data_IF_050676803082
#
_entry.id   IF_050676803082
#
_cell.length_a   1.000
_cell.length_b   1.000
_cell.length_c   1.000
_cell.angle_alpha   90.00
_cell.angle_beta   90.00
_cell.angle_gamma   90.00
#
_symmetry.space_group_name_H-M   'P 1'
#
loop_
_entity.id
_entity.type
_entity.pdbx_description
1 polymer ?
#
# COMPACT_ATOMS: atom_id res chain seq x y z
N UNK A 1 -13.03 -3.24 5.11
CA UNK A 1 -11.96 -2.72 5.46
C UNK A 1 -11.05 -4.56 5.37
N UNK A 2 -11.21 -5.43 5.72
CA UNK A 2 -10.75 -6.57 5.38
C UNK A 2 -10.24 -7.10 3.79
N UNK A 3 -11.21 -6.58 3.16
CA UNK A 3 -11.13 -6.93 1.71
C UNK A 3 -9.79 -5.98 1.21
N UNK A 4 -9.59 -4.86 1.46
CA UNK A 4 -8.51 -4.20 1.05
C UNK A 4 -7.12 -4.96 1.17
N UNK A 5 -7.15 -5.00 2.70
CA UNK A 5 -5.78 -5.10 2.87
C UNK A 5 -4.83 -6.29 2.17
N UNK A 6 -5.93 -7.24 1.72
CA UNK A 6 -4.75 -8.17 1.10
C UNK A 6 -4.25 -7.76 0.03
N UNK A 7 -5.08 -6.95 -1.13
CA UNK A 7 -4.27 -6.90 -2.47
C UNK A 7 -3.25 -5.52 -2.15
N UNK A 8 -2.96 -5.44 -1.15
CA UNK A 8 -1.93 -4.44 -0.52
C UNK A 8 -0.78 -5.20 -0.35
N UNK A 9 -1.06 -6.44 0.98
CA UNK A 9 -0.46 -6.73 0.53
C UNK A 9 0.22 -8.05 -0.13
N UNK A 10 -0.14 -8.35 -0.99
CA UNK A 10 0.37 -9.45 -1.98
C UNK A 10 0.97 -8.50 -2.86
N UNK A 11 0.59 -7.31 -3.31
CA UNK A 11 1.41 -6.34 -4.03
C UNK A 11 2.71 -5.63 -3.58
N UNK A 12 2.71 -5.80 -2.30
CA UNK A 12 4.07 -5.73 -1.52
C UNK A 12 5.10 -6.64 -1.34
N UNK A 13 5.01 -7.94 -2.22
CA UNK A 13 5.38 -9.08 -2.06
C UNK A 13 6.51 -8.56 -3.23
N UNK A 14 7.33 -9.48 -3.30
CA UNK A 14 8.62 -9.95 -4.31
C UNK A 14 8.20 -10.54 -5.35
N UNK A 15 8.35 -10.73 -6.71
CA UNK A 15 8.20 -11.69 -7.69
C UNK A 15 9.06 -12.81 -7.19
N UNK A 16 9.05 -14.44 -7.34
CA UNK A 16 9.92 -15.04 -7.29
C UNK A 16 10.77 -15.11 -8.47
N UNK A 17 11.51 -16.07 -8.50
CA UNK A 17 12.63 -16.01 -9.51
C UNK A 17 13.42 -17.23 -9.88
N UNK A 18 13.73 -18.06 -10.37
CA UNK A 18 15.02 -19.18 -10.39
C UNK A 18 16.26 -18.35 -10.37
N UNK A 19 17.33 -18.99 -9.06
CA UNK A 19 18.53 -18.20 -9.67
C UNK A 19 19.03 -19.32 -8.44
N UNK A 20 20.80 -19.37 -8.96
CA UNK A 20 21.41 -20.65 -7.96
C UNK A 20 21.54 -20.49 -6.98
N UNK A 21 21.33 -19.41 -6.68
CA UNK A 21 21.55 -18.46 -4.87
C UNK A 21 20.57 -18.61 -4.54
N UNK A 22 20.42 -19.59 -3.24
CA UNK A 22 19.25 -20.14 -2.83
C UNK A 22 19.35 -19.50 -1.14
N UNK A 23 18.42 -18.38 -1.58
CA UNK A 23 17.96 -17.33 -0.76
C UNK A 23 16.45 -17.48 0.07
N UNK A 24 16.16 -18.89 -0.28
CA UNK A 24 14.81 -19.14 1.01
C UNK A 24 13.99 -18.52 0.19
N UNK A 25 12.82 -19.07 0.44
CA UNK A 25 11.17 -18.87 -0.12
C UNK A 25 10.18 -18.40 1.03
N UNK A 26 10.41 -16.83 0.77
CA UNK A 26 9.54 -16.45 2.00
C UNK A 26 8.03 -16.51 2.25
N UNK A 27 7.44 -16.95 1.10
CA UNK A 27 6.08 -17.09 0.69
C UNK A 27 4.98 -18.18 0.88
N UNK A 28 6.61 -19.32 1.14
CA UNK A 28 6.37 -20.37 1.40
C UNK A 28 6.88 -20.86 2.96
N UNK A 29 7.61 -19.81 3.44
CA UNK A 29 8.33 -20.33 4.89
C UNK A 29 9.41 -21.43 4.77
N UNK A 30 9.69 -21.26 3.79
CA UNK A 30 10.72 -22.73 3.46
C UNK A 30 12.21 -21.79 3.57
N UNK A 31 12.99 -22.66 3.75
CA UNK A 31 14.52 -22.32 4.10
C UNK A 31 15.22 -22.75 2.80
N UNK A 32 14.61 -23.71 2.11
CA UNK A 32 14.91 -24.27 0.75
C UNK A 32 14.10 -24.94 0.03
N UNK A 33 14.11 -24.16 -1.18
CA UNK A 33 12.88 -24.60 -1.89
C UNK A 33 13.57 -24.44 -3.71
N UNK A 34 12.96 -25.54 -4.25
CA UNK A 34 12.85 -25.49 -5.63
C UNK A 34 11.91 -26.59 -6.30
N UNK A 35 11.70 -25.64 -7.97
CA UNK A 35 10.76 -27.12 -8.67
C UNK A 35 11.38 -28.66 -9.26
N UNK A 36 10.73 -29.29 -8.86
CA UNK A 36 11.04 -30.93 -9.36
C UNK A 36 10.22 -31.42 -10.14
N UNK A 37 8.79 -31.14 -9.62
CA UNK A 37 7.41 -31.94 -10.21
C UNK A 37 7.39 -31.87 -11.33
N UNK A 38 7.44 -31.07 -12.05
CA UNK A 38 6.85 -30.73 -13.56
C UNK A 38 7.94 -30.69 -14.91
N UNK A 39 9.09 -31.47 -14.97
CA UNK A 39 9.66 -31.49 -15.75
C UNK A 39 8.95 -31.13 -17.27
N UNK A 40 8.18 -31.80 -17.60
CA UNK A 40 7.42 -31.74 -18.98
C UNK A 40 7.06 -30.27 -19.37
N UNK A 41 6.51 -29.16 -18.59
CA UNK A 41 5.95 -28.02 -18.83
C UNK A 41 6.92 -26.64 -17.84
N UNK A 42 8.08 -27.14 -17.27
CA UNK A 42 8.90 -26.18 -17.08
C UNK A 42 10.30 -26.84 -16.85
N UNK A 43 11.40 -25.74 -17.63
CA UNK A 43 12.97 -26.12 -17.99
C UNK A 43 13.34 -26.67 -16.56
N UNK A 44 13.15 -26.16 -15.56
CA UNK A 44 13.96 -25.64 -14.14
C UNK A 44 14.07 -27.01 -13.92
N UNK A 45 12.78 -27.60 -13.27
CA UNK A 45 12.41 -28.84 -12.78
C UNK A 45 13.52 -30.26 -13.65
N UNK A 46 13.82 -29.92 -15.19
CA UNK A 46 14.39 -31.00 -15.86
C UNK A 46 15.93 -30.85 -16.13
N UNK A 47 16.28 -29.66 -15.95
CA UNK A 47 17.51 -29.64 -15.13
C UNK A 47 17.98 -30.03 -13.39
N UNK A 48 17.48 -29.87 -12.74
CA UNK A 48 17.25 -30.28 -11.59
C UNK A 48 17.16 -32.10 -11.52
N UNK A 49 15.89 -32.54 -12.50
CA UNK A 49 16.02 -34.06 -12.38
C UNK A 49 17.68 -34.63 -13.11
N UNK A 50 17.94 -33.66 -13.86
CA UNK A 50 19.43 -33.82 -14.61
C UNK A 50 20.38 -34.11 -13.72
N UNK A 51 20.87 -33.12 -13.05
CA UNK A 51 21.59 -32.55 -11.46
C UNK A 51 21.32 -34.14 -10.58
N UNK A 52 19.80 -34.32 -10.13
CA UNK A 52 20.12 -35.22 -9.40
C UNK A 52 20.31 -36.66 -9.89
N UNK A 53 20.13 -37.09 -10.68
CA UNK A 53 20.59 -38.38 -11.57
C UNK A 53 22.08 -38.13 -11.49
N UNK A 54 22.59 -37.34 -11.94
CA UNK A 54 24.27 -36.85 -11.71
C UNK A 54 24.61 -37.11 -10.71
N UNK A 55 24.20 -36.66 -9.53
CA UNK A 55 24.33 -36.55 -8.46
C UNK A 55 24.84 -38.31 -7.24
N UNK A 56 23.62 -38.98 -7.94
CA UNK A 56 23.55 -40.29 -7.73
C UNK A 56 24.24 -41.07 -8.38
N UNK A 57 24.58 -40.82 -9.67
CA UNK A 57 25.55 -41.80 -10.21
C UNK A 57 27.08 -41.45 -9.61
N UNK A 58 27.22 -40.22 -9.17
CA UNK A 58 28.61 -39.73 -8.39
C UNK A 58 28.85 -40.53 -7.47
N UNK A 59 27.81 -40.73 -6.36
CA UNK A 59 28.25 -41.65 -5.14
C UNK A 59 28.01 -42.96 -5.68
N UNK A 60 27.81 -43.70 -6.94
CA UNK A 60 28.29 -45.23 -7.22
C UNK A 60 29.76 -44.78 -7.73
N UNK A 61 30.42 -43.82 -7.41
CA UNK A 61 31.81 -43.49 -8.17
C UNK A 61 32.28 -43.05 -9.71
N UNK A 62 30.77 -42.92 -10.02
CA UNK A 62 30.87 -42.61 -11.55
C UNK A 62 31.88 -41.52 -11.96
N UNK A 63 32.99 -41.40 -12.96
CA UNK A 63 33.97 -40.27 -13.42
C UNK A 63 33.29 -39.82 -14.64
N UNK A 64 32.10 -39.08 -15.19
CA UNK A 64 32.17 -38.02 -16.06
C UNK A 64 30.82 -37.30 -15.63
N UNK A 65 30.56 -36.21 -16.51
CA UNK A 65 29.45 -35.29 -16.45
C UNK A 65 28.08 -35.62 -17.03
N UNK A 66 28.53 -36.89 -17.54
CA UNK A 66 26.90 -37.28 -18.14
C UNK A 66 26.38 -38.35 -17.04
N UNK A 67 25.39 -39.46 -17.46
CA UNK A 67 24.68 -40.40 -17.29
C UNK A 67 23.83 -41.17 -18.33
N UNK A 68 23.86 -42.18 -18.62
CA UNK A 68 23.39 -43.12 -19.24
C UNK A 68 21.53 -43.25 -19.83
N UNK A 69 21.24 -42.70 -18.10
CA UNK A 69 19.81 -42.38 -17.72
C UNK A 69 18.80 -40.98 -18.07
N UNK A 70 20.38 -40.15 -18.44
CA UNK A 70 20.39 -38.61 -18.82
C UNK A 70 20.65 -37.93 -17.69
N UNK A 71 21.52 -37.97 -16.89
CA UNK A 71 22.23 -37.27 -15.93
C UNK A 71 23.15 -35.98 -16.87
N UNK A 72 23.20 -35.05 -15.81
CA UNK A 72 24.46 -33.60 -16.49
C UNK A 72 24.56 -32.79 -15.51
N UNK A 73 25.82 -32.60 -15.61
CA UNK A 73 26.24 -31.75 -14.14
C UNK A 73 26.69 -30.64 -14.88
N UNK A 74 25.80 -29.25 -14.50
CA UNK A 74 26.03 -28.07 -14.98
C UNK A 74 26.91 -27.19 -14.35
N UNK A 75 27.81 -26.18 -15.19
CA UNK A 75 28.85 -25.38 -14.42
C UNK A 75 27.87 -24.22 -14.02
N UNK A 76 28.12 -23.54 -12.88
CA UNK A 76 27.71 -22.24 -12.14
C UNK A 76 27.53 -21.20 -13.03
N UNK A 77 28.22 -20.93 -14.13
CA UNK A 77 28.01 -20.19 -15.32
C UNK A 77 26.88 -20.61 -16.22
N UNK A 78 26.58 -21.96 -16.28
CA UNK A 78 25.27 -22.12 -17.57
C UNK A 78 24.04 -21.89 -16.19
N UNK A 79 23.87 -22.31 -15.36
CA UNK A 79 23.05 -21.86 -14.22
C UNK A 79 22.84 -20.52 -13.65
N UNK A 80 23.55 -19.41 -13.77
CA UNK A 80 22.96 -18.01 -14.06
C UNK A 80 22.59 -17.37 -14.96
N UNK A 81 23.20 -17.84 -16.60
CA UNK A 81 22.26 -17.88 -17.45
C UNK A 81 20.91 -18.85 -17.68
N UNK A 82 20.81 -20.08 -17.46
CA UNK A 82 19.22 -20.66 -17.03
C UNK A 82 18.43 -20.01 -16.06
N UNK A 83 18.99 -19.51 -15.10
CA UNK A 83 18.00 -18.71 -14.16
C UNK A 83 17.33 -17.60 -14.69
N UNK A 84 18.19 -16.61 -15.02
CA UNK A 84 17.75 -15.25 -15.46
C UNK A 84 16.63 -16.03 -17.03
N UNK A 85 17.24 -16.94 -17.96
CA UNK A 85 16.40 -17.53 -19.19
C UNK A 85 14.75 -18.05 -18.66
N UNK A 86 15.22 -18.98 -17.60
CA UNK A 86 13.98 -19.57 -17.00
C UNK A 86 12.85 -17.99 -16.48
N UNK A 87 13.38 -17.65 -15.94
CA UNK A 87 13.14 -16.39 -14.92
C UNK A 87 12.09 -15.12 -15.74
N UNK A 88 12.81 -15.68 -17.05
CA UNK A 88 12.09 -14.07 -18.48
C UNK A 88 10.92 -14.83 -19.01
N UNK A 89 11.60 -16.14 -19.33
CA UNK A 89 10.24 -17.18 -20.33
C UNK A 89 9.02 -17.13 -19.27
N UNK A 90 9.01 -17.30 -18.22
CA UNK A 90 7.78 -17.36 -17.02
C UNK A 90 7.04 -16.48 -16.94
N UNK A 91 7.98 -15.25 -17.14
CA UNK A 91 7.62 -13.80 -17.28
C UNK A 91 6.44 -13.80 -18.58
N UNK A 92 7.13 -13.98 -19.56
CA UNK A 92 6.87 -13.32 -21.38
C UNK A 92 5.95 -14.60 -21.25
N UNK A 93 5.70 -15.28 -20.57
CA UNK A 93 4.68 -16.59 -20.94
C UNK A 93 3.46 -16.14 -20.07
N UNK A 94 3.77 -15.86 -19.16
CA UNK A 94 2.45 -14.52 -18.13
C UNK A 94 1.97 -13.46 -18.93
N UNK A 95 2.89 -12.32 -19.10
CA UNK A 95 2.34 -11.35 -19.98
C UNK A 95 1.57 -11.98 -21.27
N UNK A 96 2.09 -13.08 -21.79
CA UNK A 96 1.40 -13.12 -23.27
C UNK A 96 -0.53 -13.68 -23.37
N UNK A 97 0.26 -14.45 -21.85
CA UNK A 97 -1.49 -15.07 -21.65
C UNK A 97 -2.70 -14.28 -21.22
N UNK A 98 -2.20 -13.10 -20.19
CA UNK A 98 -2.51 -12.03 -19.81
C UNK A 98 -2.98 -11.10 -20.94
N UNK A 99 -2.42 -11.13 -22.31
CA UNK A 99 -2.61 -10.33 -23.44
C UNK A 99 -3.61 -11.02 -24.40
N UNK A 100 -3.94 -12.31 -24.13
CA UNK A 100 -5.01 -12.75 -24.65
C UNK A 100 -6.41 -12.72 -23.99
N UNK A 101 -5.98 -13.00 -22.87
CA UNK A 101 -7.24 -12.68 -21.54
C UNK A 101 -8.10 -11.90 -21.49
N UNK A 102 -6.86 -10.59 -21.59
CA UNK A 102 -7.35 -8.74 -22.07
C UNK A 102 -8.30 -8.81 -22.72
N UNK A 103 -7.55 -9.00 -24.06
CA UNK A 103 -8.57 -9.02 -25.35
C UNK A 103 -9.71 -9.98 -24.90
N UNK A 104 -9.92 -10.82 -24.81
CA UNK A 104 -11.28 -11.60 -24.65
C UNK A 104 -12.27 -11.41 -23.28
N UNK A 105 -11.50 -10.66 -22.48
CA UNK A 105 -12.13 -9.66 -21.51
C UNK A 105 -12.70 -8.37 -22.36
N UNK A 106 -11.94 -7.74 -23.14
CA UNK A 106 -12.94 -6.54 -23.98
C UNK A 106 -13.77 -7.06 -24.83
N UNK A 107 -13.58 -7.85 -26.01
CA UNK A 107 -14.35 -9.07 -26.58
C UNK A 107 -15.99 -9.49 -26.16
N UNK A 108 -15.90 -10.28 -24.99
CA UNK A 108 -17.40 -10.52 -23.95
C UNK A 108 -18.21 -8.71 -23.04
N UNK A 109 -17.02 -7.93 -23.65
CA UNK A 109 -18.08 -6.47 -23.12
C UNK A 109 -18.46 -5.51 -24.46
N UNK A 110 -18.13 -6.04 -25.38
CA UNK A 110 -18.36 -5.54 -26.52
C UNK A 110 -20.54 -5.34 -26.52
N UNK A 111 -20.66 -6.19 -26.55
CA UNK A 111 -22.51 -6.40 -25.76
C UNK A 111 -22.77 -5.98 -24.55
N UNK A 112 -21.88 -5.69 -23.78
CA UNK A 112 -22.21 -5.44 -22.43
C UNK A 112 -22.42 -3.73 -22.17
N UNK A 113 -22.01 -2.49 -23.46
CA UNK A 113 -22.02 -1.32 -23.65
C UNK A 113 -23.52 -1.01 -23.00
N UNK A 114 -23.13 0.34 -22.65
CA UNK A 114 -24.50 0.89 -21.60
C UNK A 114 -25.53 0.34 -20.85
N UNK A 115 -24.57 -1.11 -20.11
CA UNK A 115 -25.09 -1.92 -19.49
C UNK A 115 -24.88 -1.33 -18.05
N UNK A 116 -24.85 -1.74 -16.59
CA UNK A 116 -24.93 -1.06 -15.67
C UNK A 116 -24.46 -1.89 -14.41
N UNK A 117 -23.02 -2.21 -14.16
CA UNK A 117 -22.59 -3.41 -13.37
C UNK A 117 -21.88 -2.68 -11.59
N UNK A 118 -21.83 -3.50 -11.22
CA UNK A 118 -21.09 -3.38 -9.58
C UNK A 118 -19.79 -3.89 -9.37
N UNK A 119 -18.61 -2.68 -8.99
CA UNK A 119 -17.49 -2.88 -8.73
C UNK A 119 -17.49 -2.66 -7.55
N UNK A 120 -15.64 -2.80 -7.77
CA UNK A 120 -14.80 -2.54 -6.71
C UNK A 120 -13.59 -1.76 -7.10
N UNK A 121 -13.45 -0.49 -6.47
CA UNK A 121 -11.95 -0.01 -7.31
C UNK A 121 -10.55 -0.91 -6.89
N UNK A 122 -9.96 -0.97 -7.66
CA UNK A 122 -8.80 -2.07 -7.83
C UNK A 122 -7.73 -1.81 -8.05
N UNK A 123 -7.24 -0.26 -8.34
CA UNK A 123 -6.17 0.50 -8.40
C UNK A 123 -7.02 2.31 -8.53
N UNK A 124 -5.90 3.39 -8.17
CA UNK A 124 -6.00 4.58 -8.03
C UNK A 124 -4.57 5.01 -8.76
N UNK A 125 -5.22 6.08 -10.08
CA UNK A 125 -3.45 7.11 -10.51
C UNK A 125 -4.19 8.05 -10.94
N UNK A 126 -3.47 9.09 -11.10
CA UNK A 126 -3.55 10.83 -10.95
C UNK A 126 -4.87 10.53 -12.39
N UNK A 127 -4.78 10.20 -13.26
CA UNK A 127 -5.80 10.57 -14.17
C UNK A 127 -7.21 9.64 -13.96
N UNK A 128 -7.44 8.97 -12.85
CA UNK A 128 -8.32 8.42 -13.01
C UNK A 128 -8.22 7.38 -11.84
N UNK A 129 -9.62 6.02 -12.07
CA UNK A 129 -9.13 5.11 -10.97
C UNK A 129 -9.89 3.60 -12.07
N UNK A 130 -9.07 2.34 -11.58
CA UNK A 130 -9.56 0.90 -12.10
C UNK A 130 -10.45 0.64 -11.60
N UNK A 131 -11.82 0.14 -11.93
CA UNK A 131 -12.71 -0.57 -11.75
C UNK A 131 -12.78 -2.14 -11.54
N UNK A 132 -12.73 -2.68 -11.01
CA UNK A 132 -13.17 -4.37 -10.91
C UNK A 132 -14.61 -4.72 -11.22
N UNK A 133 -15.07 -5.30 -11.99
CA UNK A 133 -16.56 -5.80 -11.79
C UNK A 133 -16.27 -7.21 -11.23
N UNK A 134 -17.84 -6.95 -10.04
CA UNK A 134 -18.10 -8.08 -9.30
C UNK A 134 -18.44 -9.19 -10.31
N UNK A 135 -17.76 -10.56 -10.07
CA UNK A 135 -18.66 -11.78 -10.75
C UNK A 135 -17.22 -12.02 -12.29
N UNK A 136 -17.23 -11.00 -12.61
CA UNK A 136 -17.01 -10.51 -14.15
C UNK A 136 -14.91 -10.98 -14.39
N UNK A 137 -14.36 -10.19 -12.88
CA UNK A 137 -13.34 -10.08 -12.78
C UNK A 137 -12.66 -9.11 -14.30
N UNK A 138 -13.47 -8.31 -14.65
CA UNK A 138 -12.77 -7.74 -15.93
C UNK A 138 -11.90 -6.23 -14.93
N UNK A 139 -11.25 -5.65 -15.42
CA UNK A 139 -10.86 -4.32 -14.70
C UNK A 139 -11.40 -3.57 -15.52
N UNK A 140 -11.82 -2.34 -15.61
CA UNK A 140 -12.13 -1.02 -16.43
C UNK A 140 -11.73 0.25 -15.96
N UNK A 141 -11.36 1.04 -16.65
CA UNK A 141 -10.94 2.81 -16.21
C UNK A 141 -12.09 3.51 -16.46
N UNK A 142 -12.72 4.56 -15.06
CA UNK A 142 -13.18 5.44 -14.83
C UNK A 142 -12.08 7.02 -15.02
N UNK A 143 -12.32 7.51 -16.06
CA UNK A 143 -11.42 8.20 -16.31
C UNK A 143 -11.77 10.00 -15.52
N UNK A 144 -10.58 10.49 -14.90
CA UNK A 144 -11.10 11.79 -14.08
C UNK A 144 -12.05 13.37 -14.87
N UNK A 145 -12.39 12.98 -16.06
CA UNK A 145 -12.70 13.72 -16.84
C UNK A 145 -14.42 13.24 -17.06
N UNK A 146 -15.17 11.80 -16.50
CA UNK A 146 -16.31 11.26 -16.44
C UNK A 146 -16.54 12.09 -15.14
N UNK A 147 -15.82 12.15 -13.81
CA UNK A 147 -16.47 12.70 -12.56
C UNK A 147 -16.79 13.84 -12.45
N UNK A 148 -18.03 14.13 -11.77
CA UNK A 148 -18.14 15.67 -10.82
C UNK A 148 -16.99 16.53 -11.66
N UNK A 149 -17.33 18.32 -11.77
CA UNK A 149 -16.28 18.81 -12.36
C UNK A 149 -15.84 19.29 -10.76
N UNK A 150 -14.89 18.79 -10.56
CA UNK A 150 -13.91 19.42 -9.58
C UNK A 150 -12.19 18.94 -9.66
N UNK A 151 -11.87 19.68 -9.12
CA UNK A 151 -9.99 19.68 -9.16
C UNK A 151 -9.99 17.94 -7.88
N UNK A 152 -9.29 17.38 -8.68
CA UNK A 152 -9.04 16.04 -8.03
C UNK A 152 -7.52 15.71 -7.83
N UNK A 153 -7.37 15.65 -6.52
CA UNK A 153 -6.02 15.56 -5.98
C UNK A 153 -5.47 13.96 -5.52
N UNK A 154 -4.36 13.30 -6.46
CA UNK A 154 -4.31 12.09 -6.08
C UNK A 154 -3.31 11.98 -4.75
N UNK A 155 -3.40 11.13 -3.76
CA UNK A 155 -2.44 10.62 -2.84
C UNK A 155 -1.99 9.45 -2.67
N UNK A 156 -0.95 9.65 -3.29
CA UNK A 156 -0.03 8.29 -3.91
C UNK A 156 -0.02 7.14 -2.72
N UNK A 157 0.43 7.78 -1.60
CA UNK A 157 0.38 6.59 -0.15
C UNK A 157 -0.62 6.24 0.20
N UNK A 158 -2.03 7.10 0.37
CA UNK A 158 -3.08 6.50 0.70
C UNK A 158 -3.93 5.71 -0.52
N UNK A 159 -3.44 5.54 -1.42
CA UNK A 159 -3.97 5.40 -2.91
C UNK A 159 -5.68 6.07 -3.04
N UNK A 160 -6.07 6.66 -2.85
CA UNK A 160 -7.45 7.66 -3.14
C UNK A 160 -7.20 8.87 -4.37
N UNK A 161 -8.24 8.96 -4.63
CA UNK A 161 -8.53 10.62 -5.58
C UNK A 161 -9.05 11.23 -4.45
N UNK A 162 -8.72 12.68 -4.45
CA UNK A 162 -10.09 13.35 -3.70
C UNK A 162 -9.93 14.64 -4.21
N UNK A 163 -11.37 14.70 -4.24
CA UNK A 163 -12.03 16.61 -5.02
C UNK A 163 -11.84 16.95 -3.91
N UNK A 164 -11.34 18.89 -4.17
CA UNK A 164 -10.77 19.50 -3.11
C UNK A 164 -12.51 20.70 -3.15
N UNK A 165 -13.01 20.79 -3.81
CA UNK A 165 -14.17 21.49 -4.07
C UNK A 165 -15.57 20.59 -3.25
N UNK A 166 -15.94 18.86 -3.83
CA UNK A 166 -16.74 18.08 -3.53
C UNK A 166 -16.60 17.67 -2.44
N UNK A 167 -15.41 17.55 -1.95
CA UNK A 167 -14.97 16.80 -0.78
C UNK A 167 -14.97 15.17 -0.91
N UNK A 168 -15.14 14.87 -2.50
CA UNK A 168 -15.73 13.67 -2.50
C UNK A 168 -14.18 12.63 -2.64
N UNK A 169 -14.34 11.43 -2.25
CA UNK A 169 -12.27 10.67 -2.15
C UNK A 169 -12.99 9.34 -2.52
N UNK A 170 -11.89 9.15 -3.60
CA UNK A 170 -12.25 7.31 -4.20
C UNK A 170 -10.82 6.83 -3.60
N UNK A 171 -11.38 5.58 -2.99
CA UNK A 171 -10.24 4.73 -2.42
C UNK A 171 -10.28 3.47 -3.01
N UNK A 172 -8.90 2.69 -3.10
CA UNK A 172 -8.77 1.82 -3.28
C UNK A 172 -9.99 0.74 -2.61
N UNK A 173 -10.56 -0.28 -3.05
CA UNK A 173 -11.31 -1.15 -2.25
C UNK A 173 -12.81 -0.57 -1.97
N UNK A 174 -13.04 0.59 -2.34
CA UNK A 174 -14.25 1.16 -2.53
C UNK A 174 -15.66 0.38 -3.43
N UNK A 175 -16.65 0.31 -3.13
CA UNK A 175 -17.93 -0.43 -4.02
C UNK A 175 -18.43 1.06 -4.72
N UNK A 176 -18.12 0.40 -5.83
CA UNK A 176 -18.69 1.81 -7.09
C UNK A 176 -20.23 0.87 -7.91
N UNK A 177 -20.99 1.55 -8.77
CA UNK A 177 -21.78 1.20 -9.79
C UNK A 177 -21.50 1.98 -11.15
N UNK A 178 -21.14 1.23 -11.62
CA UNK A 178 -20.38 2.01 -13.23
C UNK A 178 -20.91 1.64 -14.36
N UNK A 179 -21.20 2.14 -15.52
CA UNK A 179 -21.73 2.18 -16.94
C UNK A 179 -20.51 1.59 -17.53
N UNK A 180 -20.50 0.95 -19.02
CA UNK A 180 -20.00 0.32 -20.00
C UNK A 180 -20.47 1.35 -20.69
N UNK A 181 -19.28 2.68 -20.43
CA UNK A 181 -19.43 3.65 -22.03
C UNK A 181 -18.97 3.49 -23.13
N UNK A 182 -17.66 2.62 -23.58
CA UNK A 182 -16.68 2.28 -24.23
C UNK A 182 -16.26 0.83 -24.63
N UNK A 183 -15.84 0.16 -25.49
CA UNK A 183 -15.02 -0.60 -25.60
C UNK A 183 -13.99 -0.27 -26.26
N UNK A 184 -12.45 -0.24 -26.73
CA UNK A 184 -11.82 -0.43 -27.50
C UNK A 184 -10.43 -1.88 -27.42
N UNK A 185 -10.72 -2.05 -28.51
CA UNK A 185 -10.48 -3.74 -28.78
C UNK A 185 -9.14 -3.69 -29.65
N UNK A 186 -8.41 -2.35 -29.82
CA UNK A 186 -7.35 -2.15 -30.48
C UNK A 186 -6.73 -1.91 -29.27
N UNK A 187 -6.53 -0.71 -28.28
CA UNK A 187 -5.88 -0.74 -26.83
C UNK A 187 -6.49 -1.71 -25.71
N UNK A 188 -6.98 -2.25 -26.22
CA UNK A 188 -8.19 -2.89 -24.70
C UNK A 188 -8.14 -2.87 -23.97
N UNK A 189 -8.49 -1.69 -24.08
CA UNK A 189 -9.35 -0.88 -22.81
C UNK A 189 -10.79 -0.64 -22.69
N UNK A 190 -11.18 -0.63 -21.51
CA UNK A 190 -12.68 -0.96 -21.24
C UNK A 190 -12.91 0.67 -20.23
N UNK A 191 -14.05 1.35 -21.22
CA UNK A 191 -13.76 2.84 -20.16
C UNK A 191 -15.27 2.66 -19.22
N UNK A 192 -15.24 3.22 -18.39
CA UNK A 192 -16.38 3.23 -17.30
C UNK A 192 -16.87 4.81 -16.81
N UNK A 193 -18.03 5.21 -17.00
CA UNK A 193 -18.25 6.33 -16.18
C UNK A 193 -19.09 6.00 -15.03
N UNK A 194 -19.11 6.78 -13.90
CA UNK A 194 -19.46 6.16 -12.79
C UNK A 194 -20.97 6.73 -12.34
N UNK A 195 -21.75 5.91 -11.92
CA UNK A 195 -23.34 6.94 -12.10
C UNK A 195 -23.40 6.62 -10.52
N UNK A 196 -22.99 6.07 -9.31
CA UNK A 196 -23.12 6.15 -7.81
C UNK A 196 -21.64 5.54 -7.31
N UNK A 197 -21.25 6.19 -6.73
CA UNK A 197 -20.20 5.52 -5.67
C UNK A 197 -20.62 5.43 -4.45
N UNK A 198 -20.73 4.08 -3.57
CA UNK A 198 -20.80 3.87 -1.96
C UNK A 198 -19.76 4.52 -1.20
N UNK A 199 -19.94 5.93 -1.82
CA UNK A 199 -19.14 6.64 -1.11
C UNK A 199 -19.23 7.26 0.40
N UNK A 200 -18.62 6.70 1.58
CA UNK A 200 -18.96 6.28 2.35
C UNK A 200 -18.62 8.75 2.62
N UNK A 201 -19.42 9.46 2.46
CA UNK A 201 -19.21 10.86 2.60
C UNK A 201 -18.99 10.89 4.01
N UNK A 202 -17.79 11.32 4.09
CA UNK A 202 -17.77 11.92 5.53
C UNK A 202 -18.40 12.81 6.33
N UNK A 203 -19.28 12.42 6.54
CA UNK A 203 -20.54 12.65 7.67
C UNK A 203 -19.34 12.79 9.10
N UNK A 204 -18.86 13.81 8.82
CA UNK A 204 -18.38 14.14 10.28
C UNK A 204 -18.90 14.05 11.11
N UNK A 205 -19.27 13.03 12.48
CA UNK A 205 -20.22 12.58 13.47
C UNK A 205 -20.14 14.59 14.55
N UNK A 206 -21.28 15.04 14.06
CA UNK A 206 -20.70 16.52 14.66
C UNK A 206 -21.92 16.44 16.04
N UNK A 207 -22.89 14.97 16.23
CA UNK A 207 -23.06 14.64 17.24
C UNK A 207 -22.48 14.40 18.19
N UNK A 208 -20.90 13.99 18.01
CA UNK A 208 -19.76 13.43 18.95
C UNK A 208 -19.39 14.94 19.71
N UNK A 209 -19.21 16.18 19.18
CA UNK A 209 -19.10 17.33 19.78
C UNK A 209 -20.02 17.59 20.78
N UNK A 210 -21.44 17.96 20.03
CA UNK A 210 -22.07 17.88 20.99
C UNK A 210 -22.38 17.30 22.31
N UNK A 211 -22.34 15.91 22.20
CA UNK A 211 -22.12 15.08 23.68
C UNK A 211 -21.48 15.31 24.50
N UNK A 212 -20.29 15.92 24.20
CA UNK A 212 -19.07 16.21 24.79
C UNK A 212 -19.03 17.33 25.54
N UNK A 213 -19.92 18.68 24.97
CA UNK A 213 -20.55 19.90 25.53
C UNK A 213 -21.60 19.70 26.46
N UNK A 214 -22.21 18.98 26.18
CA UNK A 214 -23.61 18.72 27.01
C UNK A 214 -22.90 17.81 28.70
N UNK A 215 -21.85 17.29 28.30
CA UNK A 215 -21.55 16.40 29.66
C UNK A 215 -20.55 17.70 30.54
N UNK A 216 -20.01 18.06 29.55
CA UNK A 216 -19.56 19.38 30.25
C UNK A 216 -19.95 20.08 31.44
N UNK A 217 -21.22 20.90 30.49
CA UNK A 217 -21.87 21.25 31.39
C UNK A 217 -22.88 21.12 32.30
N UNK A 218 -22.76 19.80 32.46
CA UNK A 218 -23.70 18.92 33.96
C UNK A 218 -22.57 18.78 34.78
N UNK A 219 -21.63 18.64 34.34
CA UNK A 219 -20.23 18.29 35.05
C UNK A 219 -20.41 19.62 35.99
N UNK A 220 -20.55 20.65 35.35
CA UNK A 220 -20.29 22.02 36.13
C UNK A 220 -21.49 22.50 37.02
N UNK A 221 -22.41 21.86 37.10
CA UNK A 221 -23.65 22.35 38.02
C UNK A 221 -23.86 21.37 38.98
N UNK A 222 -23.13 19.69 39.18
CA UNK A 222 -22.92 19.38 39.92
C UNK A 222 -21.98 19.72 40.96
N UNK A 223 -20.77 20.68 40.57
CA UNK A 223 -20.06 20.91 41.37
C UNK A 223 -20.29 22.30 42.28
N UNK A 224 -21.11 22.97 42.18
CA UNK A 224 -21.48 24.11 42.76
C UNK A 224 -22.61 23.75 43.80
N UNK A 225 -22.95 22.49 44.22
CA UNK A 225 -23.71 22.06 45.30
C UNK A 225 -23.37 21.80 46.64
N UNK A 226 -22.51 21.42 46.17
CA UNK A 226 -21.15 20.64 48.17
C UNK A 226 -20.70 21.57 48.58
N UNK A 227 -21.24 23.22 49.16
CA UNK A 227 -20.68 23.89 50.19
C UNK A 227 -22.31 23.88 51.09
N UNK A 228 -22.54 23.44 51.58
CA UNK A 228 -23.27 23.16 53.12
C UNK A 228 -23.37 21.73 53.66
N UNK A 229 -23.38 21.61 55.00
CA UNK A 229 -22.96 20.86 55.74
C UNK A 229 -21.64 20.57 55.53
N UNK A 230 -20.93 19.75 56.77
CA UNK A 230 -21.12 20.05 58.12
C UNK A 230 -19.80 20.25 59.01
N UNK A 231 -20.59 20.29 60.38
CA UNK A 231 -19.47 20.86 61.22
C UNK A 231 -19.68 19.50 62.51
N UNK A 232 -18.60 19.36 63.65
CA UNK A 232 -18.54 18.21 64.64
C UNK A 232 -18.37 17.20 63.97
N UNK A 233 -17.83 16.32 64.75
CA UNK A 233 -16.96 16.62 66.27
C UNK A 233 -15.75 15.58 66.10
N UNK A 234 -14.26 15.38 66.67
CA UNK A 234 -13.80 15.83 67.89
C UNK A 234 -13.50 14.62 68.29
N UNK A 235 -12.21 13.73 68.48
CA UNK A 235 -11.54 13.37 69.72
C UNK A 235 -9.68 13.25 69.23
N UNK A 236 -8.76 13.41 69.28
CA UNK A 236 -8.05 12.64 70.24
C UNK A 236 -7.20 11.67 70.40
N UNK A 237 -5.98 11.65 70.72
CA UNK A 237 -4.80 12.23 70.69
C UNK A 237 -3.77 12.58 69.49
N UNK A 238 -2.59 13.25 69.35
CA UNK A 238 -1.75 13.57 71.04
C UNK A 238 -0.44 14.83 70.27
N UNK A 239 0.23 14.97 71.10
CA UNK A 239 1.30 16.51 70.72
C UNK A 239 2.81 15.61 70.22
N UNK A 240 3.26 16.36 69.18
CA UNK A 240 4.77 17.58 69.32
C UNK A 240 5.42 17.58 68.58
N UNK A 241 6.17 18.85 68.44
CA UNK A 241 6.86 19.72 67.38
C UNK A 241 7.55 19.12 65.69
N UNK A 242 6.66 19.81 64.76
CA UNK A 242 7.61 20.48 64.26
C UNK A 242 7.49 21.78 63.00
N UNK A 243 7.53 22.89 63.79
CA UNK A 243 7.12 24.52 62.65
C UNK A 243 8.33 24.47 61.58
N UNK A 244 8.02 24.06 59.98
CA UNK A 244 8.18 24.64 58.62
C UNK A 244 7.35 25.69 58.03
N UNK A 245 7.43 26.06 58.20
CA UNK A 245 6.69 27.12 56.56
C UNK A 245 7.49 27.14 55.53
N UNK A 246 6.33 27.06 54.54
CA UNK A 246 6.48 27.39 53.16
C UNK A 246 6.71 29.06 53.01
N UNK A 247 7.41 29.54 51.78
CA UNK A 247 7.38 30.86 51.30
C UNK A 247 6.64 30.86 49.94
N UNK A 248 5.63 32.03 49.93
CA UNK A 248 5.00 31.87 48.45
C UNK A 248 6.20 31.95 47.09
N UNK A 249 5.78 31.36 46.25
CA UNK A 249 6.47 31.69 44.85
C UNK A 249 5.48 32.27 44.10
N UNK A 250 6.14 33.43 43.05
CA UNK A 250 5.17 34.54 42.74
C UNK A 250 4.53 34.10 41.27
N UNK A 251 3.54 34.59 40.66
CA UNK A 251 2.90 33.89 38.73
C UNK A 251 4.54 34.25 37.99
N UNK A 252 4.65 33.56 36.62
CA UNK A 252 5.50 34.46 35.46
C UNK A 252 4.69 33.82 34.58
N UNK A 253 4.27 35.32 34.00
CA UNK A 253 3.96 35.34 32.53
C UNK A 253 5.33 34.98 31.82
N UNK A 254 5.25 33.96 30.43
CA UNK A 254 5.75 33.33 29.83
C UNK A 254 5.07 34.23 28.17
N UNK A 255 6.24 34.74 27.83
CA UNK A 255 5.89 35.45 26.17
C UNK A 255 6.48 34.64 25.21
N UNK A 256 5.51 34.59 24.04
CA UNK A 256 6.01 34.25 22.95
C UNK A 256 7.30 34.68 22.09
N UNK A 257 8.30 34.32 22.34
CA UNK A 257 9.79 34.33 21.34
C UNK A 257 9.86 33.75 20.54
N UNK A 258 9.79 34.17 19.21
CA UNK A 258 9.83 33.68 17.79
C UNK A 258 11.18 32.71 17.96
N UNK A 259 11.65 31.93 17.24
CA UNK A 259 12.67 30.96 17.41
C UNK A 259 13.21 31.37 15.66
N UNK A 260 14.56 32.14 16.10
CA UNK A 260 15.77 32.29 15.12
C UNK A 260 15.85 31.24 14.87
N UNK A 261 16.22 30.51 13.11
CA UNK A 261 16.74 29.69 12.54
C UNK A 261 18.31 29.48 13.16
N UNK A 262 18.92 28.25 13.33
CA UNK A 262 20.06 27.35 13.85
C UNK A 262 20.73 27.72 12.38
N UNK A 263 22.32 28.25 13.58
CA UNK A 263 23.21 28.50 12.23
C UNK A 263 23.65 27.47 11.65
N UNK A 264 23.09 25.78 11.71
CA UNK A 264 23.73 25.38 10.43
C UNK A 264 22.46 25.15 9.38
N UNK A 265 21.26 25.76 9.59
CA UNK A 265 20.42 26.25 8.53
C UNK A 265 21.23 27.35 7.94
N UNK A 266 21.73 28.31 8.41
CA UNK A 266 21.82 29.66 7.97
C UNK A 266 22.84 29.00 6.66
N UNK A 267 23.89 28.07 7.46
CA UNK A 267 25.16 27.72 7.06
C UNK A 267 24.82 26.73 4.96
N UNK A 268 23.36 26.49 5.40
CA UNK A 268 23.06 25.38 4.05
C UNK A 268 22.21 26.52 3.38
N UNK A 269 21.73 27.60 3.43
CA UNK A 269 21.42 28.47 3.03
C UNK A 269 22.32 29.58 1.89
N UNK A 270 23.30 29.73 2.90
CA UNK A 270 24.33 30.30 2.34
C UNK A 270 25.07 29.62 1.29
N UNK A 271 25.30 28.40 1.35
CA UNK A 271 26.09 27.17 0.15
C UNK A 271 25.05 27.19 -1.17
N UNK A 272 23.73 26.99 -0.88
CA UNK A 272 22.89 26.94 -1.92
C UNK A 272 22.56 28.15 -3.17
N UNK A 273 22.84 29.44 -1.72
CA UNK A 273 22.48 30.85 -2.90
C UNK A 273 24.47 31.35 -3.53
N UNK A 274 25.10 30.75 -2.97
CA UNK A 274 26.67 30.39 -3.98
C UNK A 274 26.00 29.72 -5.04
N UNK A 275 25.84 28.56 -4.98
CA UNK A 275 25.66 27.26 -6.34
C UNK A 275 24.41 27.69 -7.09
N UNK A 276 23.53 28.77 -6.52
CA UNK A 276 22.89 29.52 -8.29
C UNK A 276 23.10 30.38 -8.24
N UNK A 277 24.19 31.15 -7.73
CA UNK A 277 25.09 32.53 -8.12
C UNK A 277 26.05 32.06 -9.37
N UNK A 278 26.95 31.13 -9.02
CA UNK A 278 28.07 30.49 -10.11
C UNK A 278 27.21 29.99 -11.19
N UNK A 279 26.27 28.77 -10.59
CA UNK A 279 25.39 28.39 -12.07
C UNK A 279 24.63 29.66 -13.24
N UNK A 280 24.53 30.35 -12.57
CA UNK A 280 23.49 32.17 -13.68
C UNK A 280 25.64 32.70 -14.03
N UNK A 281 26.64 32.59 -13.66
CA UNK A 281 27.67 32.92 -14.68
C UNK A 281 28.33 32.26 -15.32
N UNK A 282 27.79 30.94 -15.58
CA UNK A 282 28.33 30.12 -16.73
C UNK A 282 27.25 29.63 -17.98
N UNK A 283 26.34 30.77 -17.95
CA UNK A 283 24.57 30.55 -18.58
C UNK A 283 24.52 31.89 -19.33
N UNK A 284 26.03 32.74 -19.48
CA UNK A 284 25.76 33.97 -19.64
C UNK A 284 27.31 34.51 -20.30
#
# INVERSE_FOLDING_TARGET
>A
MQKCCKPCFLRSMKQAIYDPENRGHFGLALQSYAHFTSPIRRYPDLTLHRAIKYLLAKEQGHQGNTTETGGYHYSMEEMLQLGQHCSMAERRADEATRDVSDWLKCDFMLDQVGNVFKGVISSVTGFGFFVRLDDLFIDGLVHVSSLDNDYYRFDQVGQRLMGESSGQTYRLGDRVEVRVEAVNMDERKIDFSLISSETRTAQRPVKRRARKRKKAMQAKKAASGVRSAKRSTLSQTAPFAARKKPKPKAAKKDARKAKKPSVKTQKIAAATKAKRAAKKKVAE
#
